data_IF_597452694867
#
_entry.id   IF_597452694867
#
_cell.length_a   1.000
_cell.length_b   1.000
_cell.length_c   1.000
_cell.angle_alpha   90.00
_cell.angle_beta   90.00
_cell.angle_gamma   90.00
#
_symmetry.space_group_name_H-M   'P 1'
#
loop_
_entity.id
_entity.type
_entity.pdbx_description
1 polymer ?
#
# COMPACT_ATOMS: atom_id res chain seq x y z
N UNK A 1 17.30 -10.01 -20.74
CA UNK A 1 16.91 -8.95 -19.68
C UNK A 1 15.78 -8.53 -19.48
N UNK A 2 15.46 -8.02 -18.39
CA UNK A 2 14.04 -7.12 -18.05
C UNK A 2 14.55 -5.96 -17.47
N UNK A 3 13.78 -5.07 -17.21
CA UNK A 3 13.76 -3.49 -17.28
C UNK A 3 12.71 -2.72 -16.34
N UNK A 4 13.24 -2.33 -14.63
CA UNK A 4 12.14 -1.94 -13.50
C UNK A 4 11.36 -1.21 -14.16
N UNK A 5 10.14 -0.60 -14.43
CA UNK A 5 9.39 0.61 -14.93
C UNK A 5 9.10 1.55 -13.54
N UNK A 6 8.61 0.69 -12.37
CA UNK A 6 8.24 1.51 -11.15
C UNK A 6 8.19 0.37 -10.15
N UNK A 7 7.61 0.90 -9.11
CA UNK A 7 7.50 0.01 -8.03
C UNK A 7 6.27 0.91 -6.71
N UNK A 8 5.49 0.09 -6.64
CA UNK A 8 4.32 0.49 -5.66
C UNK A 8 4.24 -0.36 -4.32
N UNK A 9 3.89 0.82 -3.42
CA UNK A 9 3.69 0.21 -2.00
C UNK A 9 2.47 0.35 -1.72
N UNK A 10 1.97 -0.43 -1.47
CA UNK A 10 0.23 -1.29 -1.30
C UNK A 10 0.25 -1.08 0.12
N UNK A 11 -0.50 -0.59 0.86
CA UNK A 11 -0.70 -0.48 2.46
C UNK A 11 -1.88 -1.14 2.59
N UNK A 12 -1.65 -2.45 3.52
CA UNK A 12 -3.21 -3.26 3.69
C UNK A 12 -4.35 -2.49 4.13
N UNK A 13 -5.82 -3.14 3.90
CA UNK A 13 -6.67 -2.50 5.15
C UNK A 13 -6.87 -2.12 6.73
N UNK A 14 -8.03 -2.12 6.84
CA UNK A 14 -7.82 -2.07 8.02
C UNK A 14 -8.54 -2.94 8.51
N UNK A 15 -9.33 -3.76 8.00
CA UNK A 15 -10.08 -4.49 8.33
C UNK A 15 -9.08 -6.44 8.28
N UNK A 16 -8.04 -6.15 7.87
CA UNK A 16 -7.10 -7.14 8.57
C UNK A 16 -7.02 -7.65 9.76
N UNK A 17 -7.48 -6.65 10.64
CA UNK A 17 -7.33 -6.91 11.94
C UNK A 17 -6.38 -7.47 12.75
N UNK A 18 -4.94 -7.66 12.54
CA UNK A 18 -3.63 -7.70 12.93
C UNK A 18 -3.61 -7.03 14.35
N UNK A 19 -3.27 -7.41 15.23
CA UNK A 19 -3.24 -6.72 16.66
C UNK A 19 -1.73 -5.81 16.38
N UNK A 20 -2.32 -4.36 16.82
CA UNK A 20 -1.52 -3.61 16.81
C UNK A 20 -1.03 -2.98 15.74
N UNK A 21 -1.83 -2.99 14.56
CA UNK A 21 -2.15 -2.64 13.27
C UNK A 21 -2.67 -1.04 13.38
N UNK A 22 -1.80 0.26 12.88
CA UNK A 22 -2.01 1.24 13.10
C UNK A 22 -3.25 1.62 12.19
N UNK A 23 -4.28 2.60 12.25
CA UNK A 23 -4.89 2.84 10.96
C UNK A 23 -4.49 2.69 9.28
N UNK A 24 -5.05 2.96 8.52
CA UNK A 24 -4.79 2.51 6.98
C UNK A 24 -4.21 4.18 6.96
N UNK A 25 -4.97 5.08 7.18
CA UNK A 25 -4.68 6.76 7.16
C UNK A 25 -3.19 7.04 7.50
N UNK A 26 -2.63 6.51 8.93
CA UNK A 26 -1.64 6.79 9.38
C UNK A 26 -0.20 6.30 8.77
N UNK A 27 -0.71 4.89 8.17
CA UNK A 27 0.38 4.48 7.31
C UNK A 27 0.55 4.99 5.98
N UNK A 28 -0.52 5.23 5.15
CA UNK A 28 -0.38 6.23 3.91
C UNK A 28 0.21 7.48 4.08
N UNK A 29 -0.06 8.22 5.21
CA UNK A 29 0.43 9.54 4.96
C UNK A 29 2.28 9.20 5.75
N UNK A 30 2.33 8.10 6.64
CA UNK A 30 3.79 7.93 6.40
C UNK A 30 4.60 7.21 5.39
N UNK A 31 4.25 6.39 4.69
CA UNK A 31 4.61 5.94 3.39
C UNK A 31 4.62 7.18 2.35
N UNK A 32 3.74 7.83 2.08
CA UNK A 32 3.44 9.62 1.42
C UNK A 32 4.99 9.88 1.67
N UNK A 33 5.04 10.33 2.58
CA UNK A 33 6.47 11.06 3.02
C UNK A 33 7.12 10.51 2.89
N UNK A 34 7.49 9.18 3.33
CA UNK A 34 8.92 7.92 2.98
C UNK A 34 9.28 8.11 1.40
N UNK A 35 8.75 7.84 0.65
CA UNK A 35 8.75 8.13 -0.50
C UNK A 35 8.57 9.30 -1.56
N UNK A 36 8.43 10.52 -0.89
CA UNK A 36 8.51 11.73 -1.44
C UNK A 36 9.78 12.60 -1.94
N UNK A 37 10.87 11.39 -2.11
CA UNK A 37 11.85 11.98 -2.87
C UNK A 37 11.97 10.75 -3.59
N UNK A 38 11.58 9.81 -3.71
CA UNK A 38 11.54 8.35 -4.74
C UNK A 38 10.74 9.36 -5.66
N UNK A 39 11.69 8.11 -7.05
CA UNK A 39 11.19 8.61 -8.83
C UNK A 39 10.82 7.67 -9.38
N UNK A 40 10.50 6.37 -8.69
CA UNK A 40 10.22 5.23 -9.20
C UNK A 40 9.33 4.48 -8.26
N UNK A 41 9.35 4.77 -7.31
CA UNK A 41 8.37 4.53 -6.52
C UNK A 41 7.21 4.95 -5.90
N UNK A 42 5.94 4.84 -5.65
CA UNK A 42 4.95 5.36 -5.58
C UNK A 42 3.68 4.92 -3.90
N UNK A 43 3.19 5.52 -3.76
CA UNK A 43 2.00 4.85 -2.91
C UNK A 43 1.00 4.56 -3.63
N UNK A 44 0.14 3.33 -3.43
CA UNK A 44 -1.17 3.43 -4.02
C UNK A 44 -2.03 3.20 -2.97
N UNK A 45 -3.14 3.61 -2.91
CA UNK A 45 -4.25 3.30 -1.66
C UNK A 45 -5.49 2.78 -2.09
N UNK A 46 -5.20 1.79 -3.06
CA UNK A 46 -6.90 1.24 -3.63
C UNK A 46 -7.04 0.08 -2.42
N UNK A 47 -5.63 -1.11 -2.09
CA UNK A 47 -6.18 -2.24 -1.47
C UNK A 47 -6.50 -1.50 -0.09
N UNK A 48 -6.23 -0.60 0.76
CA UNK A 48 -6.41 0.50 1.67
C UNK A 48 -7.78 0.55 2.11
N UNK A 49 -8.49 1.50 1.11
CA UNK A 49 -9.73 1.64 0.92
C UNK A 49 -10.71 0.77 0.77
N UNK A 50 -10.74 -0.34 0.70
CA UNK A 50 -11.24 -1.79 0.53
C UNK A 50 -12.40 -2.03 1.89
N UNK A 51 -13.58 -2.19 1.88
CA UNK A 51 -14.39 -2.04 2.78
C UNK A 51 -13.89 -3.82 3.66
N UNK A 52 -13.41 -4.46 3.03
CA UNK A 52 -12.78 -6.31 3.92
C UNK A 52 -11.84 -5.94 3.33
N UNK A 53 -11.26 -6.89 3.96
CA UNK A 53 -9.53 -7.55 3.73
C UNK A 53 -9.72 -8.34 2.59
N UNK A 54 -8.93 -7.94 1.37
CA UNK A 54 -8.42 -8.41 0.25
C UNK A 54 -7.24 -9.09 0.42
N UNK A 55 -7.75 -10.12 -0.72
CA UNK A 55 -6.24 -11.16 -0.98
C UNK A 55 -5.56 -10.44 -2.00
N UNK A 56 -4.11 -10.80 -1.38
CA UNK A 56 -2.86 -10.38 -2.27
C UNK A 56 -2.80 -10.04 -3.82
N UNK A 57 -3.70 -11.66 -4.14
CA UNK A 57 -3.73 -12.07 -5.84
C UNK A 57 -5.31 -10.73 -6.39
N UNK A 58 -5.76 -10.17 -5.62
CA UNK A 58 -6.80 -9.35 -5.94
C UNK A 58 -6.52 -8.25 -5.82
N UNK A 59 -5.17 -7.39 -5.25
CA UNK A 59 -4.73 -6.24 -5.54
C UNK A 59 -3.67 -6.30 -6.47
N UNK A 60 -3.06 -7.62 -7.11
CA UNK A 60 -2.49 -7.57 -8.20
C UNK A 60 -3.13 -7.90 -9.54
N UNK A 61 -4.36 -7.86 -9.55
CA UNK A 61 -5.21 -7.62 -10.41
C UNK A 61 -5.83 -6.99 -11.47
#
# INVERSE_FOLDING_TARGET
LYHVVGGIVSPVGDDYGKQGLVASKHRLAMARLALQRSDWVSVDDWESQQEDWTETVVTLR
#
